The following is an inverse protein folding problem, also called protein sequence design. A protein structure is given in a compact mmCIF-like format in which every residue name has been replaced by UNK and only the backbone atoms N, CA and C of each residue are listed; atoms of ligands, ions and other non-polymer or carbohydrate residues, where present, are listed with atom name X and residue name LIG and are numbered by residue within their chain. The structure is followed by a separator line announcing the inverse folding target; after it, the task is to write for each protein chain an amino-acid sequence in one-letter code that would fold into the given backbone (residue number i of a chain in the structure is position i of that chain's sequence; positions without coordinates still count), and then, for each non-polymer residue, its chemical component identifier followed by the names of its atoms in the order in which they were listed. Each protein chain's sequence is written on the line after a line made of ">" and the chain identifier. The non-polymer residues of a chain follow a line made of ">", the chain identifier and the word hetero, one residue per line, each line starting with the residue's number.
data_IF_676061445526
#
_entry.id   IF_676061445526
#
_cell.length_a   1.000
_cell.length_b   1.000
_cell.length_c   1.000
_cell.angle_alpha   90.00
_cell.angle_beta   90.00
_cell.angle_gamma   90.00
#
_symmetry.space_group_name_H-M   'P 1'
#
loop_
_entity.id
_entity.type
_entity.pdbx_description
1 polymer ?
#
# COMPACT_ATOMS: atom_id res chain seq x y z
N UNK A 1 4.68 0.20 7.18
CA UNK A 1 4.90 -0.60 7.43
C UNK A 1 5.01 -1.64 6.99
N UNK A 2 5.40 -2.89 6.68
CA UNK A 2 5.58 -4.23 5.79
C UNK A 2 4.93 -5.22 5.94
N UNK A 3 4.07 -5.86 5.32
CA UNK A 3 3.58 -6.78 5.71
C UNK A 3 2.87 -7.87 4.83
N UNK A 4 1.97 -9.19 4.85
CA UNK A 4 1.66 -10.10 4.29
C UNK A 4 0.28 -10.35 4.39
N UNK A 5 -0.57 -10.53 3.73
CA UNK A 5 -2.03 -10.93 3.61
C UNK A 5 -2.12 -12.40 4.06
N UNK A 6 -2.85 -12.91 5.33
CA UNK A 6 -2.84 -13.99 6.29
C UNK A 6 -4.39 -15.17 5.51
N UNK A 7 -5.06 -13.83 5.34
CA UNK A 7 -6.43 -15.24 4.63
C UNK A 7 -6.82 -15.88 3.25
N UNK A 8 -6.47 -17.04 3.72
CA UNK A 8 -6.37 -18.48 2.83
C UNK A 8 -7.77 -18.76 2.11
N UNK A 9 -8.73 -17.75 2.77
CA UNK A 9 -9.89 -18.90 2.36
C UNK A 9 -10.80 -18.05 1.14
N UNK A 10 -12.01 -18.63 0.57
CA UNK A 10 -12.56 -18.18 -0.45
C UNK A 10 -12.15 -17.46 -1.72
N UNK A 11 -12.97 -16.18 -2.24
CA UNK A 11 -12.06 -15.70 -4.07
C UNK A 11 -10.85 -15.65 -3.55
N UNK A 12 -10.50 -14.82 -2.40
CA UNK A 12 -9.13 -14.02 -2.21
C UNK A 12 -7.88 -15.05 -1.67
N UNK A 13 -8.19 -16.11 -1.70
CA UNK A 13 -7.19 -17.21 -1.32
C UNK A 13 -5.49 -16.95 -2.07
N UNK A 14 -6.00 -16.66 -2.96
CA UNK A 14 -4.48 -16.49 -3.52
C UNK A 14 -3.52 -15.35 -3.66
N UNK A 15 -4.03 -14.20 -2.72
CA UNK A 15 -3.69 -13.06 -1.81
C UNK A 15 -3.09 -13.53 -0.86
N UNK A 16 -2.77 -15.10 -0.16
CA UNK A 16 -2.00 -15.42 0.88
C UNK A 16 -0.67 -15.24 0.86
N UNK A 17 0.36 -14.73 1.51
CA UNK A 17 1.53 -14.49 1.40
C UNK A 17 1.98 -13.32 0.63
N UNK A 18 0.90 -12.85 -0.48
CA UNK A 18 1.24 -11.84 -0.84
C UNK A 18 1.73 -10.40 -0.33
N UNK A 19 2.55 -9.46 -0.16
CA UNK A 19 3.46 -8.24 0.17
C UNK A 19 2.33 -7.25 0.20
N UNK A 20 2.62 -6.06 1.18
CA UNK A 20 1.73 -5.42 0.92
C UNK A 20 2.78 -4.10 1.67
N UNK A 21 2.51 -2.81 1.41
CA UNK A 21 2.99 -1.79 2.59
C UNK A 21 1.98 -0.79 2.78
N UNK A 22 1.99 -0.37 3.93
CA UNK A 22 1.07 0.79 4.68
C UNK A 22 1.05 0.88 6.14
N UNK A 23 0.15 1.79 6.41
CA UNK A 23 0.40 2.30 7.70
C UNK A 23 -0.84 2.84 8.62
N UNK A 24 -0.81 2.60 9.96
CA UNK A 24 -2.23 2.35 10.42
C UNK A 24 -2.51 4.09 11.04
N UNK A 25 -3.62 4.36 11.24
CA UNK A 25 -4.44 5.90 12.12
C UNK A 25 -5.07 5.89 12.25
N UNK A 26 -6.07 4.82 13.37
CA UNK A 26 -7.17 4.80 14.50
C UNK A 26 -6.46 4.80 15.71
N UNK A 27 -7.82 5.19 16.17
CA UNK A 27 -7.69 5.01 18.05
C UNK A 27 -8.57 3.98 18.00
N UNK A 28 -9.39 3.04 17.14
CA UNK A 28 -10.84 2.78 17.78
C UNK A 28 -9.80 0.70 17.74
N UNK A 29 -10.18 -0.11 18.30
CA UNK A 29 -9.83 -1.45 18.28
C UNK A 29 -10.95 -2.27 18.46
N UNK A 30 -10.91 -3.08 17.06
CA UNK A 30 -12.23 -4.01 16.80
C UNK A 30 -11.46 -5.77 17.70
N UNK A 31 -12.61 -6.15 18.46
CA UNK A 31 -12.24 -7.44 18.44
C UNK A 31 -13.64 -8.59 18.02
N UNK A 32 -12.65 -9.65 17.75
CA UNK A 32 -13.86 -10.69 16.76
C UNK A 32 -13.21 -12.07 16.89
N UNK A 33 -13.97 -13.34 16.64
CA UNK A 33 -13.31 -14.18 16.55
C UNK A 33 -12.83 -14.70 15.00
N UNK A 34 -12.68 -13.79 14.42
CA UNK A 34 -12.57 -14.04 12.97
C UNK A 34 -11.22 -14.31 12.81
N UNK A 35 -10.66 -14.89 11.67
CA UNK A 35 -9.17 -14.83 11.20
C UNK A 35 -8.71 -13.54 11.19
N UNK A 36 -7.13 -13.05 11.49
CA UNK A 36 -6.80 -11.73 11.00
C UNK A 36 -6.54 -11.87 9.62
N UNK A 37 -6.69 -10.79 8.86
CA UNK A 37 -6.09 -10.30 7.43
C UNK A 37 -5.06 -10.19 7.22
N UNK A 38 -4.14 -9.50 7.87
CA UNK A 38 -3.05 -9.15 7.64
C UNK A 38 -2.08 -9.27 8.48
N UNK A 39 -0.66 -9.52 8.80
CA UNK A 39 0.63 -9.32 9.29
C UNK A 39 1.68 -8.36 8.82
N UNK A 40 2.28 -7.89 9.74
CA UNK A 40 3.50 -7.08 10.08
C UNK A 40 3.89 -6.65 10.96
N UNK A 41 5.30 -5.78 10.25
CA UNK A 41 6.01 -5.44 11.63
C UNK A 41 6.02 -4.20 11.39
N UNK A 42 5.90 -3.74 12.50
CA UNK A 42 5.74 -1.92 12.82
C UNK A 42 7.02 -1.51 12.86
N UNK A 43 7.27 -0.07 12.33
CA UNK A 43 8.34 0.59 12.66
C UNK A 43 9.22 0.42 13.71
N UNK A 44 8.88 -0.05 14.60
CA UNK A 44 9.62 -0.33 16.34
C UNK A 44 10.04 -1.94 16.40
N UNK A 45 9.90 -2.97 15.20
CA UNK A 45 10.22 -4.34 15.40
C UNK A 45 9.25 -5.04 15.87
N UNK A 46 7.96 -4.43 16.20
CA UNK A 46 6.92 -5.28 16.84
C UNK A 46 6.28 -6.08 15.90
N UNK A 47 5.76 -7.19 15.85
CA UNK A 47 5.04 -8.19 15.18
C UNK A 47 3.69 -8.01 15.19
N UNK A 48 2.80 -7.58 14.34
CA UNK A 48 1.33 -7.06 14.83
C UNK A 48 0.71 -7.63 13.66
N UNK A 49 -0.95 -8.15 14.14
CA UNK A 49 -2.07 -8.23 13.20
C UNK A 49 -2.36 -7.21 13.12
N UNK A 50 -3.79 -6.92 11.85
CA UNK A 50 -4.83 -6.18 11.70
C UNK A 50 -5.69 -7.28 10.50
N UNK A 51 -7.21 -6.10 10.87
CA UNK A 51 -7.73 -6.70 10.27
C UNK A 51 -8.69 -8.09 10.24
N UNK A 52 -9.49 -8.61 9.65
CA UNK A 52 -10.34 -9.44 9.78
C UNK A 52 -10.65 -9.94 8.54
N UNK A 53 -10.66 -11.52 8.07
CA UNK A 53 -10.97 -12.31 6.86
C UNK A 53 -12.35 -13.13 7.35
N UNK A 54 -13.44 -13.10 6.47
CA UNK A 54 -14.45 -14.08 7.02
C UNK A 54 -14.82 -14.72 5.40
N UNK A 55 -14.32 -15.99 4.76
CA UNK A 55 -15.20 -15.73 3.23
C UNK A 55 -14.35 -15.02 2.53
N UNK A 56 -15.48 -13.95 1.97
CA UNK A 56 -15.10 -13.35 0.42
C UNK A 56 -15.27 -11.70 1.24
N UNK A 57 -15.13 -11.36 2.85
CA UNK A 57 -15.76 -10.20 3.60
C UNK A 57 -14.07 -10.13 4.15
N UNK A 58 -13.48 -8.78 3.89
CA UNK A 58 -12.42 -8.60 4.32
C UNK A 58 -12.30 -7.41 4.83
N UNK A 59 -11.96 -6.85 6.10
CA UNK A 59 -11.99 -5.18 6.72
C UNK A 59 -10.74 -5.29 7.43
N UNK A 60 -9.93 -4.23 7.13
CA UNK A 60 -9.00 -3.85 7.77
C UNK A 60 -8.75 -2.39 8.02
N UNK A 61 -7.84 -2.08 9.36
CA UNK A 61 -7.18 -0.56 9.41
C UNK A 61 -5.91 0.02 8.71
N UNK A 62 -5.91 -1.11 8.13
CA UNK A 62 -4.25 -0.46 7.21
C UNK A 62 -4.33 0.05 6.26
N UNK A 63 -4.15 1.07 6.00
CA UNK A 63 -4.09 1.84 4.65
C UNK A 63 -3.09 1.51 3.53
N UNK A 64 -3.61 1.68 2.39
CA UNK A 64 -2.35 1.24 1.53
C UNK A 64 -2.30 -0.42 1.01
N UNK A 65 -3.20 -1.42 1.50
CA UNK A 65 -3.17 -2.53 1.45
C UNK A 65 -2.90 -3.17 -0.02
N UNK A 66 -3.13 -2.49 -1.00
CA UNK A 66 -3.52 -2.59 -2.51
C UNK A 66 -2.62 -1.61 -3.09
N UNK A 67 -1.63 -0.67 -2.72
CA UNK A 67 -0.93 0.04 -3.24
C UNK A 67 0.26 -0.46 -4.16
N UNK A 68 0.86 -1.52 -3.28
CA UNK A 68 1.99 -2.16 -4.15
C UNK A 68 1.13 -3.15 -5.22
N UNK A 69 1.79 -2.74 -6.59
CA UNK A 69 1.55 -3.39 -8.02
C UNK A 69 1.37 -5.05 -7.66
N UNK A 70 1.69 -5.80 -7.21
CA UNK A 70 1.35 -7.08 -6.95
C UNK A 70 0.66 -7.45 -5.95
N UNK A 71 0.07 -6.64 -5.09
CA UNK A 71 -0.86 -7.10 -3.81
C UNK A 71 -2.34 -6.15 -4.86
N UNK A 72 -2.80 -5.15 -5.97
CA UNK A 72 -3.39 -5.26 -6.79
C UNK A 72 -3.72 -5.98 -7.60
N UNK A 73 -2.40 -6.33 -8.52
CA UNK A 73 -2.96 -7.57 -9.39
C UNK A 73 -3.41 -8.71 -8.80
N UNK A 74 -3.06 -9.08 -8.09
CA UNK A 74 -3.45 -10.16 -7.11
C UNK A 74 -5.26 -10.18 -6.86
N UNK A 75 -5.23 -9.37 -6.39
CA UNK A 75 -6.98 -8.86 -6.37
C UNK A 75 -7.86 -9.09 -7.52
N UNK A 76 -7.33 -8.00 -8.35
CA UNK A 76 -7.68 -8.23 -9.67
C UNK A 76 -7.93 -9.51 -10.17
N UNK A 77 -7.05 -9.98 -10.53
CA UNK A 77 -6.67 -11.75 -10.69
C UNK A 77 -7.76 -12.57 -10.33
N UNK A 78 -7.51 -12.42 -9.05
CA UNK A 78 -8.72 -13.59 -8.37
C UNK A 78 -10.66 -12.98 -8.35
N UNK A 79 -10.71 -11.71 -8.82
CA UNK A 79 -12.02 -11.48 -9.53
C UNK A 79 -12.08 -11.75 -11.03
N UNK A 80 -10.99 -11.66 -11.55
CA UNK A 80 -11.17 -11.98 -12.91
C UNK A 80 -11.32 -13.93 -13.24
N UNK A 81 -10.48 -14.64 -12.48
CA UNK A 81 -10.78 -15.57 -12.13
C UNK A 81 -12.33 -16.56 -11.55
N UNK A 82 -12.73 -15.33 -10.81
CA UNK A 82 -14.17 -15.42 -10.22
C UNK A 82 -14.98 -15.29 -11.28
N UNK A 83 -14.43 -14.68 -12.48
CA UNK A 83 -15.61 -14.02 -13.31
C UNK A 83 -15.31 -15.15 -14.79
N UNK A 84 -14.79 -16.15 -14.88
CA UNK A 84 -14.55 -17.07 -16.22
C UNK A 84 -13.53 -16.16 -16.80
N UNK A 85 -12.70 -15.15 -16.30
CA UNK A 85 -11.91 -14.17 -17.38
C UNK A 85 -10.39 -14.64 -17.43
N UNK A 86 -9.54 -14.45 -18.75
CA UNK A 86 -8.25 -15.05 -18.66
C UNK A 86 -7.35 -13.86 -17.27
N UNK A 87 -6.60 -14.62 -16.49
CA UNK A 87 -5.77 -13.46 -15.62
C UNK A 87 -4.88 -12.69 -16.90
N UNK A 88 -4.57 -11.46 -16.17
CA UNK A 88 -3.99 -10.59 -17.27
C UNK A 88 -4.06 -9.70 -16.70
N UNK A 89 -4.25 -8.97 -15.39
CA UNK A 89 -4.10 -7.96 -14.63
C UNK A 89 -2.90 -7.11 -14.86
N UNK A 90 -2.70 -5.98 -15.46
CA UNK A 90 -1.48 -5.52 -15.71
C UNK A 90 -1.26 -4.03 -14.28
N UNK A 91 -0.47 -4.54 -13.83
CA UNK A 91 0.00 -3.45 -12.66
C UNK A 91 0.86 -2.53 -13.00
N UNK A 92 0.00 -1.04 -12.87
CA UNK A 92 1.21 0.39 -12.49
C UNK A 92 2.27 0.37 -11.29
N UNK A 93 3.23 0.44 -11.46
CA UNK A 93 3.42 0.77 -10.15
C UNK A 93 3.47 2.51 -9.82
N UNK A 94 2.06 2.66 -9.14
CA UNK A 94 2.11 4.45 -8.92
C UNK A 94 2.79 4.85 -8.59
N UNK A 95 3.98 4.24 -7.19
CA UNK A 95 4.76 4.58 -6.29
C UNK A 95 5.58 5.55 -7.08
N UNK A 96 6.19 4.41 -8.25
CA UNK A 96 7.43 4.98 -9.36
C UNK A 96 6.55 6.17 -10.27
N UNK A 97 5.36 6.23 -10.74
CA UNK A 97 4.59 7.03 -11.60
C UNK A 97 4.65 8.33 -10.54
N UNK A 98 4.16 8.35 -9.32
CA UNK A 98 4.02 9.26 -8.18
C UNK A 98 5.64 9.79 -8.02
N UNK A 99 6.84 9.48 -8.22
CA UNK A 99 7.94 9.77 -8.01
C UNK A 99 8.01 10.52 -9.39
N UNK A 100 7.56 9.97 -10.40
CA UNK A 100 8.30 11.09 -12.13
C UNK A 100 7.47 12.25 -11.95
N UNK A 101 6.15 12.07 -11.22
CA UNK A 101 5.44 13.57 -11.25
C UNK A 101 6.25 14.63 -10.30
N UNK A 102 6.80 14.12 -9.15
CA UNK A 102 7.09 15.04 -8.34
C UNK A 102 8.44 15.50 -8.84
N UNK A 103 9.41 14.80 -9.33
CA UNK A 103 10.55 15.20 -10.12
C UNK A 103 10.31 15.91 -11.23
N UNK A 104 9.24 15.95 -12.09
CA UNK A 104 8.53 16.81 -13.38
C UNK A 104 8.48 17.97 -12.23
N UNK A 105 7.43 17.93 -11.03
CA UNK A 105 7.27 19.17 -10.87
C UNK A 105 8.72 19.60 -10.26
N UNK A 106 9.30 19.65 -9.26
CA UNK A 106 10.52 19.67 -8.73
C UNK A 106 11.47 20.55 -9.98
N UNK A 107 11.79 19.91 -10.94
CA UNK A 107 11.94 20.50 -12.32
C UNK A 107 11.14 21.80 -12.87
N UNK A 108 10.38 21.73 -13.13
CA UNK A 108 9.83 23.11 -13.12
C UNK A 108 10.19 24.10 -12.43
N UNK A 109 9.99 23.80 -10.94
CA UNK A 109 10.28 24.55 -9.55
C UNK A 109 11.78 25.11 -10.02
N UNK A 110 12.85 24.16 -10.30
CA UNK A 110 13.92 24.75 -10.42
C UNK A 110 14.19 25.41 -11.14
N UNK A 111 13.75 25.56 -12.59
CA UNK A 111 13.71 26.20 -13.96
C UNK A 111 12.79 27.40 -13.40
N UNK A 112 12.03 28.05 -12.70
CA UNK A 112 11.40 29.14 -12.43
C UNK A 112 11.53 30.08 -11.24
N UNK A 113 12.19 29.36 -10.19
CA UNK A 113 12.95 29.76 -9.09
C UNK A 113 14.42 30.35 -8.94
N UNK A 114 14.87 31.18 -8.38
CA UNK A 114 16.12 31.67 -8.04
C UNK A 114 16.81 30.54 -6.85
N UNK A 115 16.86 29.30 -7.04
CA UNK A 115 17.64 27.90 -6.64
C UNK A 115 18.65 28.64 -5.15
N UNK A 116 19.66 29.14 -5.72
CA UNK A 116 20.65 29.61 -5.01
C UNK A 116 20.06 30.46 -4.00
N UNK A 117 19.49 31.44 -4.22
CA UNK A 117 18.64 32.49 -3.39
C UNK A 117 18.31 31.72 -2.04
N UNK A 118 16.81 30.98 -2.35
CA UNK A 118 16.70 29.77 -1.89
C UNK A 118 16.95 28.63 -0.76
N UNK A 119 18.57 28.60 -1.12
CA UNK A 119 19.26 27.93 -0.85
C UNK A 119 20.39 28.64 0.32
N UNK A 120 20.51 29.91 -0.18
CA UNK A 120 21.12 30.78 1.32
C UNK A 120 20.05 31.19 1.90
N UNK A 121 19.18 31.56 1.80
CA UNK A 121 17.71 31.87 2.76
C UNK A 121 17.78 30.46 3.72
N UNK A 122 17.69 29.59 3.07
CA UNK A 122 17.00 28.32 3.96
C UNK A 122 18.55 28.43 5.01
N UNK A 123 19.87 28.66 4.71
CA UNK A 123 20.99 28.19 5.40
C UNK A 123 21.27 29.52 6.11
N UNK A 124 20.69 30.34 6.39
CA UNK A 124 20.44 31.80 7.18
C UNK A 124 21.35 32.99 6.59
N UNK A 125 22.03 32.78 5.13
CA UNK A 125 22.47 33.51 3.99
C UNK A 125 21.89 34.85 3.70
N UNK A 126 22.30 35.97 3.44
CA UNK A 126 22.11 36.53 2.90
C UNK A 126 22.03 36.67 1.46
#
# INVERSE_FOLDING_TARGET
>A
MTGAFRAPEGLFRSLAGVAFEGYEIHMGRTESGAAPLAEFTTQTGERRSDGLSAGNVWGCYVHGIFDKAEAAAALVNALLEAKGLEPGAASVDWQAYAQQQYDKLAAGLRASLDMKRIYRILNGEE
#
